data_IF_940986472064
#
_entry.id   IF_940986472064
#
_cell.length_a   1.000
_cell.length_b   1.000
_cell.length_c   1.000
_cell.angle_alpha   90.00
_cell.angle_beta   90.00
_cell.angle_gamma   90.00
#
_symmetry.space_group_name_H-M   'P 1'
#
loop_
_entity.id
_entity.type
_entity.pdbx_description
1 polymer ?
#
# COMPACT_ATOMS: atom_id res chain seq x y z
N UNK A 1 5.33 14.22 -55.58
CA UNK A 1 4.60 13.07 -54.68
C UNK A 1 5.48 11.88 -54.00
N UNK A 2 6.95 12.26 -55.43
CA UNK A 2 8.17 11.28 -54.55
C UNK A 2 9.04 11.54 -53.99
N UNK A 3 9.36 12.74 -53.42
CA UNK A 3 9.81 13.11 -52.27
C UNK A 3 9.34 13.30 -50.71
N UNK A 4 8.29 13.15 -50.80
CA UNK A 4 7.41 13.01 -49.38
C UNK A 4 7.29 11.69 -48.82
N UNK A 5 7.38 10.61 -49.79
CA UNK A 5 7.89 9.27 -49.33
C UNK A 5 8.78 8.63 -49.18
N UNK A 6 10.20 9.58 -48.94
CA UNK A 6 11.27 8.87 -49.03
C UNK A 6 11.61 10.10 -47.82
N UNK A 7 11.23 11.35 -47.39
CA UNK A 7 11.59 11.88 -46.52
C UNK A 7 10.58 11.05 -44.90
N UNK A 8 9.21 10.54 -45.42
CA UNK A 8 9.01 10.12 -44.16
C UNK A 8 9.44 8.21 -44.13
N UNK A 9 10.36 7.75 -45.41
CA UNK A 9 10.85 6.60 -44.81
C UNK A 9 11.71 6.96 -43.95
N UNK A 10 12.94 8.20 -44.12
CA UNK A 10 14.23 8.48 -43.39
C UNK A 10 13.68 8.98 -41.97
N UNK A 11 12.96 9.25 -42.00
CA UNK A 11 12.47 9.83 -40.35
C UNK A 11 11.73 8.13 -39.12
N UNK A 12 11.25 7.36 -40.37
CA UNK A 12 11.27 6.41 -39.87
C UNK A 12 12.02 5.30 -39.60
N UNK A 13 13.27 5.54 -40.38
CA UNK A 13 14.51 4.37 -39.93
C UNK A 13 15.44 5.40 -39.05
N UNK A 14 15.21 6.98 -38.67
CA UNK A 14 16.22 7.34 -37.41
C UNK A 14 15.00 7.09 -36.33
N UNK A 15 13.52 6.60 -36.41
CA UNK A 15 12.74 6.43 -35.23
C UNK A 15 13.36 5.14 -34.63
N UNK A 16 13.44 4.12 -35.67
CA UNK A 16 13.77 2.55 -35.61
C UNK A 16 15.16 2.20 -35.22
N UNK A 17 16.29 3.09 -35.80
CA UNK A 17 17.46 3.15 -35.04
C UNK A 17 17.48 3.57 -33.69
N UNK A 18 16.79 4.56 -32.95
CA UNK A 18 16.81 5.34 -31.90
C UNK A 18 16.11 4.21 -31.00
N UNK A 19 15.22 3.58 -31.32
CA UNK A 19 14.33 2.87 -30.49
C UNK A 19 15.43 1.46 -30.37
N UNK A 20 16.18 1.03 -31.39
CA UNK A 20 17.41 -0.24 -31.27
C UNK A 20 18.28 -0.10 -30.40
N UNK A 21 18.66 1.42 -29.96
CA UNK A 21 20.17 1.58 -29.55
C UNK A 21 19.09 1.92 -27.97
N UNK A 22 17.98 2.76 -27.74
CA UNK A 22 17.48 2.76 -26.31
C UNK A 22 17.45 1.46 -25.92
N UNK A 23 16.48 0.47 -26.93
CA UNK A 23 16.65 -0.64 -26.40
C UNK A 23 18.13 -1.95 -25.87
N UNK A 24 18.89 -1.97 -26.52
CA UNK A 24 20.12 -2.10 -26.21
C UNK A 24 20.91 -1.34 -25.12
N UNK A 25 21.02 0.12 -25.01
CA UNK A 25 21.28 0.74 -23.67
C UNK A 25 20.47 0.30 -22.44
N UNK A 26 19.32 0.02 -22.44
CA UNK A 26 18.90 -0.66 -21.41
C UNK A 26 18.89 -2.17 -20.74
N UNK A 27 19.31 -3.25 -22.18
CA UNK A 27 19.63 -4.24 -21.72
C UNK A 27 21.07 -4.26 -20.61
N UNK A 28 21.75 -3.67 -21.27
CA UNK A 28 23.44 -3.15 -20.97
C UNK A 28 23.54 -2.73 -19.61
N UNK A 29 22.36 -1.40 -18.99
CA UNK A 29 22.64 -1.33 -17.74
C UNK A 29 21.50 -1.91 -16.67
N UNK A 30 20.47 -2.81 -17.45
CA UNK A 30 20.74 -3.90 -16.38
C UNK A 30 21.48 -5.05 -16.19
N UNK A 31 22.29 -5.66 -17.11
CA UNK A 31 23.67 -6.58 -17.49
C UNK A 31 24.49 -6.31 -16.37
N UNK A 32 24.80 -4.42 -16.43
CA UNK A 32 26.10 -4.11 -15.58
C UNK A 32 25.08 -4.12 -14.11
N UNK A 33 24.04 -3.77 -13.47
CA UNK A 33 23.77 -3.88 -12.14
C UNK A 33 23.45 -5.23 -11.71
N UNK A 34 23.13 -6.53 -12.69
CA UNK A 34 23.43 -7.57 -12.19
C UNK A 34 24.47 -8.22 -11.53
N UNK A 35 25.61 -7.54 -12.63
CA UNK A 35 26.64 -8.07 -12.00
C UNK A 35 27.23 -7.19 -11.13
N UNK A 36 27.10 -5.70 -11.14
CA UNK A 36 27.22 -4.86 -9.52
C UNK A 36 26.89 -5.89 -8.36
N UNK A 37 25.45 -6.39 -8.12
CA UNK A 37 24.58 -7.13 -7.41
C UNK A 37 25.61 -8.62 -6.95
N UNK A 38 25.94 -9.14 -8.05
CA UNK A 38 26.29 -10.75 -7.49
C UNK A 38 27.57 -10.29 -7.29
N UNK A 39 28.60 -9.10 -6.92
CA UNK A 39 29.35 -8.92 -7.06
C UNK A 39 29.50 -9.04 -5.32
N UNK A 40 28.38 -7.71 -5.13
CA UNK A 40 28.00 -7.53 -3.45
C UNK A 40 27.61 -8.84 -3.32
N UNK A 41 26.57 -9.51 -3.60
CA UNK A 41 25.96 -10.53 -3.44
C UNK A 41 26.76 -11.64 -2.78
N UNK A 42 28.10 -12.00 -3.26
CA UNK A 42 29.14 -12.69 -3.38
C UNK A 42 29.90 -12.76 -1.92
N UNK A 43 29.58 -12.06 -0.86
CA UNK A 43 30.23 -11.72 0.51
C UNK A 43 28.62 -11.98 1.47
N UNK A 44 27.57 -11.14 1.44
CA UNK A 44 26.72 -11.08 2.24
C UNK A 44 25.03 -11.07 1.31
N UNK A 45 24.57 -11.95 1.75
CA UNK A 45 23.19 -12.09 1.18
C UNK A 45 22.40 -10.57 1.18
N UNK A 46 21.78 -10.19 -0.08
CA UNK A 46 21.46 -8.53 -0.24
C UNK A 46 19.87 -8.93 0.01
N UNK A 47 18.52 -8.42 0.75
CA UNK A 47 17.56 -8.10 0.48
C UNK A 47 17.14 -6.88 -0.17
N UNK A 48 16.58 -7.16 -0.99
CA UNK A 48 15.62 -6.10 -1.60
C UNK A 48 14.04 -5.27 -1.40
N UNK A 49 13.75 -4.82 -0.46
CA UNK A 49 12.41 -4.26 -0.26
C UNK A 49 11.88 -2.98 -1.59
N UNK A 50 10.80 -3.76 -1.62
CA UNK A 50 9.99 -2.85 -3.03
C UNK A 50 8.97 -2.83 -2.74
N UNK A 51 8.37 -1.38 -2.09
CA UNK A 51 7.27 -1.33 -1.50
C UNK A 51 6.72 -0.14 -2.43
N UNK A 52 4.81 -0.39 -2.59
CA UNK A 52 4.45 0.97 -3.28
C UNK A 52 3.60 0.19 -4.84
N UNK A 53 4.29 -0.85 -5.03
CA UNK A 53 4.38 -1.26 -6.76
C UNK A 53 2.97 -0.82 -7.47
N UNK A 54 2.13 -1.56 -6.50
CA UNK A 54 0.73 -0.72 -6.98
C UNK A 54 0.15 0.13 -7.65
N UNK A 55 0.81 1.40 -6.52
CA UNK A 55 -0.03 3.04 -6.86
C UNK A 55 1.41 3.30 -7.87
N UNK A 56 2.26 2.58 -8.51
CA UNK A 56 2.82 3.26 -10.15
C UNK A 56 1.82 2.99 -11.13
N UNK A 57 2.15 3.76 -12.16
CA UNK A 57 1.34 3.85 -13.17
C UNK A 57 1.48 2.48 -13.62
N UNK A 58 0.29 1.77 -14.19
CA UNK A 58 0.04 0.46 -15.02
C UNK A 58 1.29 -0.38 -16.00
N UNK A 59 1.67 0.69 -16.81
CA UNK A 59 3.26 -0.03 -17.65
C UNK A 59 4.19 0.26 -16.97
N UNK A 60 4.40 1.04 -15.87
CA UNK A 60 5.55 0.77 -15.24
C UNK A 60 5.58 -0.28 -14.05
N UNK A 61 4.57 -0.54 -13.84
CA UNK A 61 4.62 -1.20 -12.27
C UNK A 61 4.76 -2.75 -12.81
N UNK A 62 4.01 -2.85 -14.49
CA UNK A 62 4.57 -4.49 -15.77
C UNK A 62 5.37 -4.21 -15.94
N UNK A 63 6.29 -3.17 -16.19
CA UNK A 63 8.12 -3.01 -16.87
C UNK A 63 8.87 -3.31 -15.39
N UNK A 64 8.37 -2.95 -14.34
CA UNK A 64 9.02 -3.43 -12.89
C UNK A 64 9.16 -4.88 -12.85
N UNK A 65 8.02 -5.22 -12.25
CA UNK A 65 7.65 -6.81 -12.41
C UNK A 65 8.37 -7.60 -13.20
N UNK A 66 8.67 -7.19 -14.59
CA UNK A 66 9.44 -7.94 -15.64
C UNK A 66 11.05 -7.71 -15.37
N UNK A 67 11.31 -6.75 -14.86
CA UNK A 67 12.81 -6.05 -14.95
C UNK A 67 12.99 -7.27 -13.25
N UNK A 68 12.24 -7.33 -12.26
CA UNK A 68 12.53 -7.86 -11.00
C UNK A 68 12.95 -9.78 -11.69
N UNK A 69 12.02 -10.01 -12.34
CA UNK A 69 12.22 -11.25 -13.19
C UNK A 69 13.60 -11.51 -13.53
N UNK A 70 14.05 -10.59 -14.46
CA UNK A 70 15.45 -10.67 -14.97
C UNK A 70 16.70 -10.28 -14.61
N UNK A 71 16.30 -9.91 -13.36
CA UNK A 71 17.34 -8.61 -12.54
C UNK A 71 17.94 -9.50 -11.26
N UNK A 72 16.70 -9.73 -11.09
CA UNK A 72 16.80 -10.87 -9.55
C UNK A 72 17.49 -12.39 -9.92
N UNK A 73 17.41 -12.76 -11.03
CA UNK A 73 18.22 -14.51 -10.85
C UNK A 73 19.68 -14.22 -10.22
N UNK A 74 20.20 -13.73 -8.96
CA UNK A 74 21.52 -13.86 -8.52
C UNK A 74 21.39 -14.36 -7.68
N UNK A 75 22.44 -15.17 -7.49
CA UNK A 75 22.75 -16.09 -6.16
C UNK A 75 22.27 -15.06 -4.97
N UNK A 76 22.13 -15.44 -3.69
CA UNK A 76 22.51 -14.88 -2.58
C UNK A 76 21.84 -13.08 -2.36
N UNK A 77 20.84 -12.84 -3.72
CA UNK A 77 19.93 -12.01 -3.50
C UNK A 77 18.24 -12.27 -3.21
N UNK A 78 17.72 -11.26 -2.53
CA UNK A 78 16.26 -11.86 -2.15
C UNK A 78 15.51 -10.26 -2.31
N UNK A 79 14.39 -10.64 -3.25
CA UNK A 79 13.07 -9.53 -3.06
C UNK A 79 12.44 -10.09 -2.04
N UNK A 80 11.53 -8.72 -1.23
CA UNK A 80 10.13 -9.18 -0.87
C UNK A 80 10.18 -7.76 -1.17
N UNK A 81 8.56 -8.02 -1.73
CA UNK A 81 7.77 -6.68 -2.33
C UNK A 81 6.52 -6.39 -1.46
N UNK A 82 6.17 -5.47 -1.40
CA UNK A 82 5.17 -4.96 -0.30
C UNK A 82 4.04 -3.90 -1.23
N UNK A 83 3.12 -4.80 -1.20
CA UNK A 83 1.97 -4.17 -2.40
C UNK A 83 0.70 -4.91 -1.63
N UNK A 84 -0.37 -3.84 -2.07
CA UNK A 84 -1.55 -4.32 -2.00
C UNK A 84 -2.04 -5.45 -3.61
N UNK A 85 -2.00 -6.41 -3.04
CA UNK A 85 -1.89 -7.67 -4.56
C UNK A 85 -3.37 -7.35 -5.07
N UNK A 86 -4.24 -6.74 -4.14
CA UNK A 86 -5.40 -7.07 -5.36
C UNK A 86 -5.73 -5.49 -6.32
N UNK A 87 -5.31 -4.51 -5.51
CA UNK A 87 -4.90 -3.22 -6.65
C UNK A 87 -3.89 -3.99 -7.65
N UNK A 88 -2.55 -4.19 -7.27
CA UNK A 88 -1.33 -4.67 -8.45
C UNK A 88 -2.35 -5.69 -9.66
N UNK A 89 -3.47 -6.29 -9.10
CA UNK A 89 -3.98 -7.50 -10.07
C UNK A 89 -5.05 -6.21 -10.92
N UNK A 90 -6.05 -5.07 -10.36
CA UNK A 90 -6.03 -4.30 -11.32
C UNK A 90 -5.54 -3.22 -12.34
N UNK A 91 -4.43 -2.94 -11.23
CA UNK A 91 -3.20 -2.27 -12.54
C UNK A 91 -2.66 -3.10 -13.58
N UNK A 92 -3.09 -4.34 -13.26
CA UNK A 92 -2.01 -5.56 -14.53
C UNK A 92 -3.28 -5.12 -15.55
N UNK A 93 -4.55 -5.77 -15.16
CA UNK A 93 -5.53 -5.89 -15.93
C UNK A 93 -5.86 -4.57 -16.50
N UNK A 94 -5.39 -3.54 -16.17
CA UNK A 94 -5.60 -2.22 -16.95
C UNK A 94 -4.35 -2.21 -18.22
N UNK A 95 -3.00 -2.70 -17.65
CA UNK A 95 -1.89 -2.37 -19.12
C UNK A 95 -2.31 -3.60 -19.94
N UNK A 96 -3.33 -4.59 -19.49
CA UNK A 96 -2.66 -6.18 -20.69
C UNK A 96 -4.53 -6.87 -21.24
N UNK A 97 -5.59 -5.51 -20.82
CA UNK A 97 -6.73 -6.04 -21.14
C UNK A 97 -7.75 -6.95 -20.11
N UNK A 98 -9.27 -6.54 -20.57
CA UNK A 98 -10.06 -7.31 -19.69
C UNK A 98 -9.98 -9.03 -19.65
N UNK A 99 -9.19 -9.38 -21.03
CA UNK A 99 -9.62 -11.21 -21.11
C UNK A 99 -8.12 -11.77 -20.67
N UNK A 100 -7.36 -10.66 -19.85
CA UNK A 100 -5.95 -11.14 -19.77
C UNK A 100 -6.16 -11.91 -18.06
N UNK A 101 -5.84 -12.86 -17.94
CA UNK A 101 -6.06 -13.63 -16.09
C UNK A 101 -4.80 -13.06 -15.89
N UNK A 102 -5.24 -11.58 -15.00
CA UNK A 102 -3.95 -11.38 -14.03
C UNK A 102 -3.56 -11.89 -13.18
N UNK A 103 -4.98 -13.03 -12.43
CA UNK A 103 -4.27 -14.01 -11.73
C UNK A 103 -3.31 -14.68 -11.83
N UNK A 104 -3.12 -15.20 -12.99
CA UNK A 104 -2.43 -16.41 -13.31
C UNK A 104 -1.48 -15.86 -13.78
N UNK A 105 -1.67 -14.19 -14.73
CA UNK A 105 0.15 -13.75 -14.66
C UNK A 105 0.70 -13.32 -13.34
N UNK A 106 0.15 -12.56 -12.34
CA UNK A 106 0.80 -12.66 -11.34
C UNK A 106 1.58 -13.85 -10.17
N UNK A 107 0.76 -14.47 -10.16
CA UNK A 107 1.32 -15.71 -9.32
C UNK A 107 2.67 -15.86 -9.92
N UNK A 108 2.93 -16.24 -11.39
CA UNK A 108 4.18 -16.55 -12.27
C UNK A 108 5.74 -15.45 -11.33
N UNK A 109 5.42 -14.23 -10.92
CA UNK A 109 6.19 -13.68 -10.30
C UNK A 109 6.38 -13.82 -8.83
N UNK A 110 5.70 -14.40 -8.03
CA UNK A 110 5.86 -14.95 -6.31
C UNK A 110 5.94 -16.33 -6.13
N UNK A 111 6.76 -16.39 -5.71
CA UNK A 111 7.15 -18.02 -5.21
C UNK A 111 6.41 -18.65 -4.15
N UNK A 112 6.42 -16.98 -3.08
CA UNK A 112 5.87 -17.18 -1.88
C UNK A 112 4.84 -16.05 -1.35
N UNK A 113 3.36 -16.08 -0.93
CA UNK A 113 2.71 -14.62 -0.56
C UNK A 113 2.38 -15.02 0.64
N UNK A 114 2.87 -13.85 1.55
CA UNK A 114 2.79 -13.56 3.10
C UNK A 114 1.45 -12.37 3.21
N UNK A 115 0.67 -12.78 3.68
CA UNK A 115 -0.51 -11.53 4.22
C UNK A 115 0.06 -11.46 5.67
N UNK A 116 -0.02 -10.21 5.93
CA UNK A 116 0.11 -9.62 7.28
C UNK A 116 -1.08 -10.30 8.16
N UNK A 117 -0.98 -10.23 9.23
CA UNK A 117 -1.93 -11.12 10.05
C UNK A 117 -2.88 -9.86 10.59
N UNK A 118 -4.62 -10.12 10.73
CA UNK A 118 -4.89 -8.74 11.11
C UNK A 118 -5.57 -9.18 12.11
N UNK A 119 -5.33 -9.98 12.62
CA UNK A 119 -5.25 -10.41 14.50
C UNK A 119 -4.45 -10.27 15.15
N UNK A 120 -4.41 -9.79 16.67
CA UNK A 120 -2.95 -10.39 17.61
C UNK A 120 -3.66 -11.02 18.74
N UNK A 121 -3.15 -11.23 19.82
CA UNK A 121 -3.43 -12.11 20.86
C UNK A 121 -3.69 -11.11 22.11
N UNK A 122 -4.39 -10.57 22.73
CA UNK A 122 -4.64 -10.06 24.13
C UNK A 122 -3.70 -10.54 25.28
N UNK A 123 -3.32 -9.73 26.18
CA UNK A 123 -3.10 -10.38 27.65
C UNK A 123 -3.80 -11.72 28.35
N UNK A 124 -4.83 -11.85 27.38
CA UNK A 124 -6.18 -13.20 28.17
C UNK A 124 -6.15 -13.96 26.91
N UNK A 125 -5.09 -13.67 25.99
CA UNK A 125 -4.93 -14.66 24.95
C UNK A 125 -6.11 -15.02 23.97
N UNK A 126 -7.01 -13.98 24.03
CA UNK A 126 -8.47 -13.83 23.28
C UNK A 126 -7.88 -13.24 21.89
N UNK A 127 -8.36 -13.96 20.72
CA UNK A 127 -8.26 -12.84 19.36
C UNK A 127 -8.65 -11.43 19.35
N UNK A 128 -7.70 -10.52 19.35
CA UNK A 128 -8.85 -9.07 19.11
C UNK A 128 -7.93 -8.30 17.48
N UNK A 129 -8.51 -7.90 16.83
CA UNK A 129 -8.75 -7.32 15.56
C UNK A 129 -7.65 -6.05 15.93
N UNK A 130 -6.63 -6.11 14.99
CA UNK A 130 -4.99 -5.22 14.92
C UNK A 130 -5.88 -3.62 14.93
N UNK A 131 -7.02 -3.05 14.45
CA UNK A 131 -7.59 -2.06 14.42
C UNK A 131 -8.57 -1.65 15.73
N UNK A 132 -9.15 -2.34 16.20
CA UNK A 132 -9.52 -1.93 17.21
C UNK A 132 -8.21 -1.75 18.73
N UNK A 133 -7.06 -3.05 18.17
CA UNK A 133 -5.91 -2.59 19.40
C UNK A 133 -5.46 -0.97 18.40
N UNK A 134 -5.29 -0.80 17.36
CA UNK A 134 -4.84 0.78 16.54
C UNK A 134 -5.71 1.74 17.35
N UNK A 135 -7.03 1.96 17.12
CA UNK A 135 -8.16 2.71 17.82
C UNK A 135 -7.88 3.16 18.79
N UNK A 136 -7.34 2.04 19.73
CA UNK A 136 -7.44 2.53 21.50
C UNK A 136 -6.10 3.24 21.43
N UNK A 137 -5.12 2.63 20.86
CA UNK A 137 -3.55 3.29 20.67
C UNK A 137 -3.48 4.86 20.42
N UNK A 138 -4.08 4.85 19.30
CA UNK A 138 -4.67 6.50 18.48
C UNK A 138 -4.91 7.34 19.27
N UNK A 139 -6.15 6.85 20.35
CA UNK A 139 -7.14 7.39 21.35
C UNK A 139 -6.31 8.04 22.50
N UNK A 140 -5.01 7.11 23.04
CA UNK A 140 -4.73 6.84 24.48
C UNK A 140 -3.29 7.95 24.01
N UNK A 141 -2.69 8.11 22.83
CA UNK A 141 -1.59 8.78 22.16
C UNK A 141 -2.10 10.34 22.05
N UNK A 142 -3.03 10.59 21.95
CA UNK A 142 -4.20 11.82 21.51
C UNK A 142 -3.83 12.90 22.57
N UNK A 143 -3.21 14.08 22.49
CA UNK A 143 -3.29 15.45 23.42
C UNK A 143 -4.23 16.62 23.46
N UNK A 144 -5.40 16.07 22.58
CA UNK A 144 -6.73 16.42 22.45
C UNK A 144 -7.54 15.66 23.17
N UNK A 145 -7.47 15.01 23.20
CA UNK A 145 -8.80 13.78 24.21
C UNK A 145 -8.57 13.92 25.55
N UNK A 146 -9.40 14.65 26.16
CA UNK A 146 -9.46 14.41 27.23
C UNK A 146 -8.74 12.85 28.14
N UNK A 147 -8.41 13.04 29.38
CA UNK A 147 -8.14 11.68 30.31
C UNK A 147 -9.60 11.29 30.61
N UNK A 148 -10.68 11.93 30.85
CA UNK A 148 -12.16 11.60 31.53
C UNK A 148 -12.71 10.78 30.09
N UNK A 149 -12.04 11.12 28.90
CA UNK A 149 -12.84 10.54 27.43
C UNK A 149 -12.13 9.03 27.29
N UNK A 150 -10.68 8.60 27.49
CA UNK A 150 -9.76 7.87 27.47
C UNK A 150 -10.01 7.00 28.62
N UNK A 151 -10.83 7.29 29.75
CA UNK A 151 -11.09 6.35 30.85
C UNK A 151 -12.36 5.57 30.77
N UNK A 152 -13.26 6.20 29.54
CA UNK A 152 -14.55 5.41 29.44
C UNK A 152 -14.53 4.32 28.37
N UNK A 153 -14.27 3.43 29.17
CA UNK A 153 -14.71 1.61 29.29
C UNK A 153 -15.45 1.79 28.19
N UNK A 154 -17.17 2.07 27.44
CA UNK A 154 -17.82 2.55 26.78
C UNK A 154 -17.13 2.81 25.72
N UNK A 155 -16.43 3.83 25.13
CA UNK A 155 -15.89 3.74 24.08
C UNK A 155 -14.93 2.99 23.23
N UNK A 156 -14.40 2.14 24.08
CA UNK A 156 -13.74 1.34 23.65
C UNK A 156 -14.26 -0.57 23.21
N UNK A 157 -15.53 -0.25 23.44
CA UNK A 157 -16.60 -1.30 22.69
C UNK A 157 -17.57 -0.74 21.48
N UNK A 158 -17.49 0.84 21.46
CA UNK A 158 -18.45 1.17 20.02
C UNK A 158 -17.35 0.41 18.89
N UNK A 159 -16.15 0.82 18.69
CA UNK A 159 -15.55 -0.42 17.62
C UNK A 159 -15.88 -1.71 17.42
N UNK A 160 -16.50 -2.39 18.51
CA UNK A 160 -16.94 -3.63 18.32
C UNK A 160 -17.99 -3.95 17.93
N UNK A 161 -19.17 -3.15 17.57
CA UNK A 161 -20.29 -2.98 17.09
C UNK A 161 -20.07 -1.96 16.17
N UNK A 162 -19.22 -1.30 15.00
CA UNK A 162 -19.41 -0.21 14.44
C UNK A 162 -18.41 -1.40 12.81
N UNK A 163 -18.13 -2.46 13.17
CA UNK A 163 -17.43 -3.09 12.89
C UNK A 163 -15.91 -2.43 12.15
N UNK A 164 -15.46 -1.76 13.08
CA UNK A 164 -13.95 -1.63 13.04
C UNK A 164 -12.69 -2.03 12.35
N UNK A 165 -13.09 -3.54 12.16
CA UNK A 165 -12.30 -4.61 11.51
C UNK A 165 -12.30 -4.54 9.92
N UNK A 166 -13.16 -3.50 9.46
CA UNK A 166 -13.09 -3.12 8.70
C UNK A 166 -12.35 -2.05 7.42
N UNK A 167 -12.18 -1.12 8.69
CA UNK A 167 -11.72 0.35 7.95
C UNK A 167 -10.33 -0.09 7.85
N UNK A 168 -9.50 0.82 7.49
CA UNK A 168 -8.03 1.09 6.82
C UNK A 168 -7.74 2.03 7.99
N UNK A 169 -6.18 1.38 8.63
CA UNK A 169 -5.76 1.80 10.07
C UNK A 169 -5.69 3.38 9.52
N UNK A 170 -5.99 4.39 8.10
CA UNK A 170 -6.11 5.62 7.45
C UNK A 170 -7.65 6.65 8.15
N UNK A 171 -8.40 5.44 7.96
CA UNK A 171 -9.87 5.68 7.93
C UNK A 171 -10.08 5.69 9.93
N UNK A 172 -9.52 4.69 10.58
CA UNK A 172 -9.22 4.59 12.09
C UNK A 172 -8.78 6.18 12.69
N UNK A 173 -7.41 6.63 11.93
CA UNK A 173 -7.42 8.01 12.44
C UNK A 173 -8.09 9.23 11.88
N UNK A 174 -8.43 9.21 10.73
CA UNK A 174 -9.60 9.95 10.00
C UNK A 174 -11.24 9.98 11.52
N UNK A 175 -11.44 9.14 11.80
CA UNK A 175 -12.42 9.11 12.89
C UNK A 175 -11.83 9.38 13.59
N UNK A 176 -10.42 9.77 14.43
CA UNK A 176 -10.13 10.14 15.54
C UNK A 176 -10.10 11.42 15.48
N UNK A 177 -9.48 11.79 14.37
CA UNK A 177 -9.33 13.67 14.04
C UNK A 177 -11.22 14.11 14.22
N UNK A 178 -11.66 13.12 13.08
CA UNK A 178 -13.59 13.78 13.68
C UNK A 178 -13.88 13.81 15.42
N UNK A 179 -13.56 13.07 16.08
CA UNK A 179 -13.39 12.99 17.41
C UNK A 179 -12.90 14.12 18.21
N UNK A 180 -11.81 14.14 17.80
CA UNK A 180 -11.13 15.29 18.53
C UNK A 180 -11.33 16.97 17.99
N UNK A 181 -11.74 17.02 16.90
CA UNK A 181 -12.38 18.22 16.46
C UNK A 181 -13.50 18.19 17.15
N UNK A 182 -14.43 17.29 17.75
CA UNK A 182 -15.71 17.46 17.76
C UNK A 182 -15.73 18.05 19.58
N UNK A 183 -14.87 17.31 20.21
CA UNK A 183 -14.35 17.27 21.38
C UNK A 183 -13.84 19.13 21.77
N UNK A 184 -13.02 19.87 20.61
CA UNK A 184 -12.52 20.99 21.08
C UNK A 184 -13.76 21.98 20.49
N UNK A 185 -14.51 21.41 19.70
CA UNK A 185 -15.91 22.48 19.56
C UNK A 185 -17.09 22.29 20.78
N UNK A 186 -16.78 21.52 21.78
CA UNK A 186 -17.45 20.80 22.83
C UNK A 186 -17.26 22.06 23.73
N UNK A 187 -18.82 22.17 24.18
CA UNK A 187 -18.90 23.32 25.21
C UNK A 187 -19.29 22.95 26.88
N UNK A 188 -18.26 22.37 27.30
CA UNK A 188 -18.20 21.37 28.35
C UNK A 188 -19.54 22.26 29.43
N UNK A 189 -19.63 23.56 29.87
CA UNK A 189 -20.06 24.25 30.48
C UNK A 189 -21.86 24.13 30.56
N UNK A 190 -22.03 23.55 29.17
CA UNK A 190 -23.59 22.96 28.61
C UNK A 190 -23.74 21.66 28.71
N UNK A 191 -22.90 20.66 28.50
CA UNK A 191 -23.23 19.36 29.29
C UNK A 191 -24.19 18.97 29.68
N UNK A 192 -25.30 18.45 29.20
CA UNK A 192 -26.14 17.30 30.29
C UNK A 192 -25.63 16.03 30.63
N UNK A 193 -24.90 15.43 29.57
CA UNK A 193 -24.57 13.97 30.14
C UNK A 193 -23.19 13.75 29.39
N UNK A 194 -22.57 14.24 30.13
CA UNK A 194 -20.92 13.83 29.15
C UNK A 194 -20.67 12.55 28.61
N UNK A 195 -21.17 11.62 29.66
CA UNK A 195 -20.74 10.08 29.31
C UNK A 195 -21.51 10.09 27.85
N UNK A 196 -22.70 10.25 27.81
CA UNK A 196 -24.25 10.11 26.30
C UNK A 196 -23.36 10.96 25.44
N UNK A 197 -22.91 12.15 25.49
CA UNK A 197 -22.02 12.94 24.43
C UNK A 197 -20.97 12.42 23.79
N UNK A 198 -20.19 12.12 24.65
CA UNK A 198 -19.21 11.16 24.18
C UNK A 198 -19.15 10.37 23.40
N UNK A 199 -20.22 9.21 23.80
CA UNK A 199 -20.34 7.90 23.04
C UNK A 199 -21.31 8.26 21.90
N UNK A 200 -22.20 9.35 21.40
CA UNK A 200 -22.94 10.07 20.69
C UNK A 200 -21.69 10.66 19.32
N UNK A 201 -20.39 11.30 20.46
CA UNK A 201 -19.45 11.82 19.31
C UNK A 201 -18.68 10.93 18.25
N UNK A 202 -18.56 9.54 19.51
CA UNK A 202 -17.69 8.60 18.64
C UNK A 202 -18.51 7.83 17.44
N UNK A 203 -19.94 7.88 18.00
CA UNK A 203 -21.42 6.73 17.13
C UNK A 203 -21.25 8.03 15.50
N UNK A 204 -21.31 9.17 15.68
CA UNK A 204 -21.06 10.36 14.77
C UNK A 204 -20.14 10.06 14.01
N UNK A 205 -18.54 10.16 14.49
CA UNK A 205 -17.36 10.43 13.69
C UNK A 205 -17.54 9.04 12.82
N UNK A 206 -18.16 8.21 13.42
CA UNK A 206 -18.26 6.63 12.58
C UNK A 206 -18.88 7.13 11.12
N UNK A 207 -20.20 7.56 11.48
CA UNK A 207 -21.35 7.49 10.36
C UNK A 207 -21.07 9.16 9.34
N UNK A 208 -19.40 9.92 9.59
CA UNK A 208 -19.15 10.75 8.47
C UNK A 208 -18.13 10.30 8.04
N UNK A 209 -17.91 9.25 8.09
CA UNK A 209 -16.29 8.79 7.55
C UNK A 209 -16.40 7.34 6.69
#
# INVERSE_FOLDING_TARGET
MEEIKDGSKSLIDQSLESMIKDQVEAEKNLSTLRDALSDIASTNPIILLIDELDRCRPDFAVMMLETIKHVFDVDNVQIILITNAEQLKATIKHSYGSETDSHSYLYKFFKYQINLPTTNKDEENRSVSNNVTYFRRVIQDSNVISQEFKENKLIYQIPLFIDISTLSLRNIEQVIRCIETLIVFEDKEKSQSYVIEQVLMVFLSFLYT
#
